data_IF_494354011516
#
_entry.id   IF_494354011516
#
_cell.length_a   1.000
_cell.length_b   1.000
_cell.length_c   1.000
_cell.angle_alpha   90.00
_cell.angle_beta   90.00
_cell.angle_gamma   90.00
#
_symmetry.space_group_name_H-M   'P 1'
#
loop_
_entity.id
_entity.type
_entity.pdbx_description
1 polymer ?
#
# COMPACT_ATOMS: atom_id res chain seq x y z
N UNK A 1 -14.73 -1.61 -16.81
CA UNK A 1 -13.79 -2.67 -16.80
C UNK A 1 -12.82 -3.14 -15.84
N UNK A 2 -12.53 -2.36 -15.33
CA UNK A 2 -11.31 -2.60 -14.60
C UNK A 2 -11.68 -2.83 -13.14
N UNK A 3 -12.57 -2.65 -12.89
CA UNK A 3 -13.48 -3.18 -10.95
C UNK A 3 -13.49 -4.67 -11.70
N UNK A 4 -14.45 -5.30 -12.68
CA UNK A 4 -14.46 -6.48 -12.90
C UNK A 4 -13.65 -7.53 -12.87
N UNK A 5 -12.28 -7.47 -13.39
CA UNK A 5 -10.99 -7.79 -13.55
C UNK A 5 -10.38 -7.97 -11.99
N UNK A 6 -10.30 -6.83 -11.65
CA UNK A 6 -9.83 -6.95 -9.70
C UNK A 6 -11.01 -8.16 -9.05
N UNK A 7 -12.19 -8.49 -8.85
CA UNK A 7 -12.98 -9.44 -8.93
C UNK A 7 -12.44 -10.55 -8.93
N UNK A 8 -12.15 -10.86 -10.16
CA UNK A 8 -12.15 -12.09 -10.63
C UNK A 8 -10.65 -13.03 -10.19
N UNK A 9 -9.57 -12.14 -10.54
CA UNK A 9 -8.06 -12.25 -10.25
C UNK A 9 -7.92 -12.18 -8.60
N UNK A 10 -7.93 -11.45 -8.33
CA UNK A 10 -7.91 -11.31 -6.38
C UNK A 10 -8.57 -12.04 -5.57
N UNK A 11 -8.24 -13.06 -4.56
CA UNK A 11 -8.30 -13.83 -3.50
C UNK A 11 -9.36 -12.94 -2.72
N UNK A 12 -8.87 -11.73 -2.52
CA UNK A 12 -9.72 -10.78 -1.70
C UNK A 12 -11.17 -10.47 -1.26
N UNK A 13 -11.49 -10.70 -2.91
CA UNK A 13 -13.11 -10.46 -2.69
C UNK A 13 -13.82 -11.87 -3.00
N UNK A 14 -13.04 -13.16 -3.03
CA UNK A 14 -13.37 -14.10 -2.73
C UNK A 14 -13.66 -14.90 -1.37
N UNK A 15 -12.66 -14.00 -0.16
CA UNK A 15 -12.08 -14.22 0.76
C UNK A 15 -12.79 -13.47 2.23
N UNK A 16 -12.54 -12.22 1.63
CA UNK A 16 -12.48 -11.09 2.50
C UNK A 16 -14.81 -10.93 2.93
N UNK A 17 -14.73 -10.67 4.20
CA UNK A 17 -16.13 -10.32 4.22
C UNK A 17 -16.03 -8.71 5.00
N UNK A 18 -17.52 -8.28 4.70
CA UNK A 18 -17.43 -7.25 5.49
C UNK A 18 -18.98 -6.38 5.32
N UNK A 19 -19.15 -5.18 6.32
CA UNK A 19 -20.53 -5.14 6.68
C UNK A 19 -20.91 -6.00 7.77
N UNK A 20 -22.51 -5.82 8.38
CA UNK A 20 -23.25 -6.28 9.80
C UNK A 20 -23.23 -7.34 8.76
N UNK A 21 -23.69 -7.44 7.52
CA UNK A 21 -24.22 -8.83 7.10
C UNK A 21 -23.66 -10.17 6.03
N UNK A 22 -22.34 -9.58 6.80
CA UNK A 22 -20.76 -10.62 6.34
C UNK A 22 -20.74 -10.89 4.48
N UNK A 23 -21.47 -9.72 3.93
CA UNK A 23 -20.99 -9.95 2.46
C UNK A 23 -19.98 -9.73 2.06
N UNK A 24 -19.77 -10.56 0.77
CA UNK A 24 -17.92 -10.52 0.40
C UNK A 24 -17.93 -9.11 0.18
N UNK A 25 -16.74 -8.54 0.18
CA UNK A 25 -15.89 -7.36 -0.28
C UNK A 25 -16.21 -7.16 -1.81
N UNK A 26 -16.08 -6.10 -1.85
CA UNK A 26 -15.84 -5.64 -3.41
C UNK A 26 -15.16 -4.12 -3.69
N UNK A 27 -14.39 -4.30 -4.56
CA UNK A 27 -13.80 -3.06 -5.39
C UNK A 27 -14.43 -1.70 -4.63
N UNK A 28 -15.78 -1.67 -5.14
CA UNK A 28 -15.73 -0.41 -4.19
C UNK A 28 -16.27 0.14 -2.78
N UNK A 29 -16.16 -1.05 -2.43
CA UNK A 29 -15.89 -0.87 -1.28
C UNK A 29 -14.07 -0.77 -0.72
N UNK A 30 -13.42 -1.29 -1.09
CA UNK A 30 -11.88 -1.07 -1.25
C UNK A 30 -11.51 0.43 -1.61
N UNK A 31 -12.65 0.79 -2.71
CA UNK A 31 -12.32 2.30 -3.08
C UNK A 31 -12.44 3.27 -2.18
N UNK A 32 -13.69 2.98 -1.69
CA UNK A 32 -14.33 3.83 -0.09
C UNK A 32 -13.36 4.18 0.83
N UNK A 33 -13.24 2.60 1.21
CA UNK A 33 -12.35 2.80 2.25
C UNK A 33 -10.58 3.58 2.23
N UNK A 34 -10.04 3.43 0.71
CA UNK A 34 -9.28 3.93 0.39
C UNK A 34 -9.12 5.46 0.62
N UNK A 35 -10.28 6.63 0.02
CA UNK A 35 -10.90 7.47 0.39
C UNK A 35 -10.96 7.73 1.45
N UNK A 36 -11.62 6.81 2.37
CA UNK A 36 -11.45 7.29 3.90
C UNK A 36 -9.99 7.20 4.29
N UNK A 37 -9.70 6.23 4.53
CA UNK A 37 -7.93 6.25 4.75
C UNK A 37 -6.99 7.48 4.24
N UNK A 38 -7.32 7.33 2.80
CA UNK A 38 -6.71 9.23 2.41
C UNK A 38 -6.65 10.46 3.00
N UNK A 39 -7.71 10.46 3.74
CA UNK A 39 -8.61 11.82 4.23
C UNK A 39 -8.03 11.52 5.58
N UNK A 40 -7.90 10.73 5.66
CA UNK A 40 -7.49 10.52 7.33
C UNK A 40 -6.10 10.94 7.73
N UNK A 41 -5.32 10.31 6.90
CA UNK A 41 -3.92 10.71 7.05
C UNK A 41 -3.37 11.85 6.87
N UNK A 42 -4.38 12.24 5.86
CA UNK A 42 -4.29 14.08 5.24
C UNK A 42 -4.51 15.01 6.62
N UNK A 43 -5.30 14.54 7.87
CA UNK A 43 -5.27 15.21 8.81
C UNK A 43 -4.92 15.15 9.39
N UNK A 44 -3.97 13.59 10.30
CA UNK A 44 -3.09 13.62 10.73
C UNK A 44 -1.99 13.94 10.73
N UNK A 45 -1.28 14.31 9.70
CA UNK A 45 0.05 14.89 9.04
C UNK A 45 -0.21 15.93 8.89
N UNK A 46 -1.01 16.97 8.84
CA UNK A 46 -1.30 18.27 8.49
C UNK A 46 -0.98 18.55 10.62
N UNK A 47 -1.07 17.52 10.88
CA UNK A 47 -0.46 18.07 12.93
C UNK A 47 0.68 17.78 12.95
N UNK A 48 1.87 19.18 13.78
CA UNK A 48 3.15 19.47 13.68
C UNK A 48 3.30 18.06 15.16
N UNK A 49 4.37 17.77 14.20
CA UNK A 49 5.05 16.47 15.29
C UNK A 49 6.52 16.53 15.78
N UNK A 50 7.08 16.14 16.87
CA UNK A 50 8.19 16.58 16.89
C UNK A 50 9.53 15.65 16.51
N UNK A 51 8.96 14.99 16.16
CA UNK A 51 9.98 13.18 16.04
C UNK A 51 9.74 12.74 14.34
N UNK A 52 10.64 12.03 14.06
CA UNK A 52 10.27 11.12 12.76
C UNK A 52 8.90 10.50 12.44
N UNK A 53 8.25 10.64 11.64
CA UNK A 53 6.46 10.45 11.23
C UNK A 53 6.65 8.98 10.70
N UNK A 54 6.42 7.56 11.19
CA UNK A 54 6.27 6.56 10.10
C UNK A 54 4.97 6.35 9.69
N UNK A 55 4.85 5.93 8.39
CA UNK A 55 3.40 5.29 8.03
C UNK A 55 3.57 4.48 7.52
N UNK A 56 2.00 3.26 8.12
CA UNK A 56 1.98 2.05 8.01
C UNK A 56 0.96 1.95 7.08
N UNK A 57 1.13 1.32 6.09
CA UNK A 57 -0.55 1.14 5.27
C UNK A 57 -0.21 -0.99 4.59
N UNK A 58 -1.35 -0.97 4.36
CA UNK A 58 -1.42 -2.38 3.75
C UNK A 58 -0.83 -2.26 2.21
N UNK A 59 -1.66 -1.55 1.30
CA UNK A 59 -1.47 -0.68 -0.04
C UNK A 59 -0.27 0.42 0.11
N UNK A 60 0.57 0.38 -1.43
CA UNK A 60 1.27 1.40 -1.57
C UNK A 60 0.84 2.27 -1.61
N UNK A 61 1.74 3.39 -1.59
CA UNK A 61 1.43 5.09 -1.79
C UNK A 61 1.58 5.76 -2.94
N UNK A 62 2.49 4.95 -3.61
CA UNK A 62 2.64 5.20 -4.64
C UNK A 62 2.59 4.29 -6.06
N UNK A 63 1.93 4.33 -7.05
CA UNK A 63 2.15 3.17 -8.44
C UNK A 63 3.61 2.43 -8.69
N UNK A 64 4.74 3.22 -7.96
CA UNK A 64 6.49 3.30 -8.22
C UNK A 64 6.66 2.03 -7.59
N UNK A 65 6.16 1.89 -6.36
CA UNK A 65 5.92 0.65 -5.91
C UNK A 65 5.96 -0.73 -6.20
N UNK A 66 5.03 -0.87 -7.61
CA UNK A 66 5.08 -1.95 -8.73
C UNK A 66 5.67 -1.69 -9.64
N UNK A 67 6.96 -0.90 -9.83
CA UNK A 67 7.58 -1.13 -10.82
C UNK A 67 8.30 -2.34 -11.72
N UNK A 68 8.39 -3.00 -10.44
CA UNK A 68 9.13 -4.85 -10.64
C UNK A 68 8.67 -5.45 -10.19
N UNK A 69 6.77 -5.41 -10.38
CA UNK A 69 6.06 -6.59 -10.07
C UNK A 69 5.01 -6.71 -10.93
N UNK A 70 4.91 -8.23 -11.71
CA UNK A 70 4.05 -8.70 -12.87
C UNK A 70 3.03 -7.52 -13.08
N UNK A 71 2.44 -7.19 -12.57
CA UNK A 71 1.17 -6.62 -12.32
C UNK A 71 1.34 -5.24 -12.66
N UNK A 72 2.49 -4.86 -13.00
CA UNK A 72 2.69 -2.58 -13.29
C UNK A 72 2.29 -2.95 -14.79
N UNK A 73 1.92 -1.82 -14.67
CA UNK A 73 1.11 -1.43 -15.77
C UNK A 73 -0.27 -1.73 -16.22
N UNK A 74 -0.77 -2.89 -15.48
CA UNK A 74 -1.88 -3.81 -15.69
C UNK A 74 -3.36 -2.52 -14.93
N UNK A 75 -4.18 -3.61 -15.26
CA UNK A 75 -5.66 -2.87 -14.96
C UNK A 75 -5.55 -3.53 -13.18
N UNK A 76 -4.34 -3.95 -12.66
CA UNK A 76 -4.70 -4.25 -11.37
C UNK A 76 -3.86 -3.45 -10.15
N UNK A 77 -3.19 -2.50 -10.95
CA UNK A 77 -2.58 -1.29 -10.34
C UNK A 77 -3.30 -0.70 -9.05
N UNK A 78 -4.67 -0.11 -9.58
CA UNK A 78 -5.49 0.19 -8.36
C UNK A 78 -5.91 -0.56 -7.22
N UNK A 79 -5.31 -1.79 -7.12
CA UNK A 79 -5.93 -3.11 -6.51
C UNK A 79 -4.58 -3.20 -5.24
N UNK A 80 -3.82 -2.89 -5.99
CA UNK A 80 -2.30 -2.84 -5.08
C UNK A 80 -1.34 -1.71 -4.61
N UNK A 81 -2.03 -0.73 -5.28
CA UNK A 81 -1.15 0.65 -4.82
C UNK A 81 -2.05 2.22 -5.28
N UNK A 82 -1.80 2.68 -4.59
CA UNK A 82 -2.46 4.20 -4.90
C UNK A 82 -1.62 5.05 -5.31
N UNK A 83 -1.80 6.44 -5.65
CA UNK A 83 -1.20 7.39 -5.81
C UNK A 83 -1.36 8.68 -5.13
N UNK A 84 -0.15 8.61 -4.05
CA UNK A 84 -0.90 9.95 -2.85
C UNK A 84 0.32 10.73 -2.63
N UNK A 85 1.26 11.07 -3.90
CA UNK A 85 2.63 11.75 -3.74
C UNK A 85 2.26 13.01 -2.82
N UNK A 86 0.96 13.87 -2.58
CA UNK A 86 0.82 14.49 -1.71
C UNK A 86 0.74 14.42 0.32
N UNK A 87 0.72 13.29 0.01
CA UNK A 87 1.05 13.23 1.40
C UNK A 87 2.52 12.23 2.09
N UNK A 88 3.47 12.95 0.88
CA UNK A 88 4.66 12.37 1.34
C UNK A 88 5.46 13.22 1.51
N UNK A 89 6.79 13.52 1.73
CA UNK A 89 7.71 14.72 2.30
C UNK A 89 8.61 14.66 3.38
N UNK A 90 9.84 14.57 2.86
CA UNK A 90 10.46 14.28 4.10
C UNK A 90 10.67 14.59 5.71
N UNK A 91 9.87 16.23 5.51
CA UNK A 91 9.96 16.37 6.45
C UNK A 91 8.22 16.48 7.44
N UNK A 92 7.70 15.77 6.64
CA UNK A 92 6.20 15.47 7.25
C UNK A 92 6.15 13.63 7.20
N UNK A 93 6.97 13.14 6.95
CA UNK A 93 6.90 11.07 6.94
C UNK A 93 8.23 10.82 6.51
N UNK A 94 8.89 10.45 7.10
CA UNK A 94 10.46 10.38 7.19
C UNK A 94 10.20 8.77 6.45
N UNK A 95 9.39 8.02 7.40
CA UNK A 95 9.67 6.14 6.44
C UNK A 95 8.03 6.43 6.45
N UNK A 96 7.71 5.50 5.14
CA UNK A 96 6.59 4.53 4.74
C UNK A 96 6.68 3.19 4.40
N UNK A 97 6.46 2.28 5.80
CA UNK A 97 6.43 1.17 5.12
C UNK A 97 4.80 0.27 4.59
N UNK A 98 5.03 -0.45 3.52
CA UNK A 98 3.86 -1.32 3.11
C UNK A 98 4.13 -2.86 2.82
N UNK A 99 2.74 -3.26 2.23
CA UNK A 99 2.80 -4.79 1.56
C UNK A 99 2.22 -4.98 0.50
N UNK A 100 1.51 -6.21 0.70
CA UNK A 100 0.57 -6.50 -0.33
C UNK A 100 1.41 -6.87 -1.85
N UNK A 101 2.25 -6.31 -2.30
CA UNK A 101 2.69 -6.29 -3.68
C UNK A 101 3.79 -7.33 -4.01
N UNK A 102 4.20 -7.82 -2.76
CA UNK A 102 4.82 -9.48 -3.00
C UNK A 102 6.10 -9.23 -3.47
N UNK A 103 6.68 -8.04 -3.65
CA UNK A 103 7.72 -7.63 -4.21
C UNK A 103 8.36 -6.99 -3.15
N UNK A 104 9.99 -6.93 -2.94
CA UNK A 104 10.64 -6.02 -1.64
C UNK A 104 10.87 -4.61 -3.10
N UNK A 105 10.78 -3.37 -2.23
CA UNK A 105 11.10 -2.26 -2.47
C UNK A 105 11.59 -1.49 -1.29
N UNK A 106 12.61 -0.49 -2.11
CA UNK A 106 13.44 0.36 -1.11
C UNK A 106 13.72 1.24 -1.64
N UNK A 107 12.88 2.64 -1.51
CA UNK A 107 13.38 4.05 -2.52
C UNK A 107 13.59 5.59 -1.91
N UNK A 108 13.57 6.37 -2.03
CA UNK A 108 12.85 7.71 -1.68
C UNK A 108 12.09 8.23 -2.98
N UNK A 109 11.08 9.29 -2.32
CA UNK A 109 10.39 10.05 -3.10
C UNK A 109 10.12 11.06 -2.36
N UNK A 110 10.26 12.33 -2.51
CA UNK A 110 10.57 13.98 -2.07
C UNK A 110 10.46 13.58 -0.50
N UNK A 111 11.94 13.12 -0.23
CA UNK A 111 12.31 12.63 0.93
C UNK A 111 11.92 11.55 1.65
N UNK A 112 10.96 11.17 1.79
CA UNK A 112 9.91 9.76 2.49
C UNK A 112 10.77 8.65 1.61
N UNK A 113 11.32 7.66 2.52
CA UNK A 113 11.95 6.34 2.81
C UNK A 113 10.50 5.66 2.56
N UNK A 114 10.30 5.06 1.25
CA UNK A 114 9.37 3.96 0.65
C UNK A 114 9.88 2.57 1.28
N UNK A 115 9.28 1.69 1.87
CA UNK A 115 9.79 0.53 1.60
C UNK A 115 8.78 -0.42 1.62
N UNK A 116 8.98 -1.85 1.43
CA UNK A 116 8.17 -2.85 1.09
C UNK A 116 8.92 -4.15 1.37
N UNK A 117 8.78 -5.28 2.38
CA UNK A 117 9.83 -6.22 2.70
C UNK A 117 8.79 -7.40 3.06
N UNK A 118 8.03 -7.72 1.74
CA UNK A 118 6.89 -9.08 2.20
C UNK A 118 7.99 -10.17 2.34
N UNK A 119 7.17 -11.05 3.44
CA UNK A 119 7.56 -12.49 3.00
C UNK A 119 6.99 -13.17 2.17
N UNK A 120 5.77 -12.73 1.94
CA UNK A 120 5.15 -13.60 0.46
C UNK A 120 4.51 -14.94 1.03
N UNK A 121 3.84 -15.76 0.18
CA UNK A 121 3.54 -16.69 0.86
C UNK A 121 4.81 -18.33 0.56
N UNK A 122 4.34 -19.05 0.82
CA UNK A 122 5.75 -20.34 0.82
C UNK A 122 6.48 -20.75 -0.20
N UNK A 123 7.10 -20.60 -1.00
CA UNK A 123 8.17 -20.81 -1.95
C UNK A 123 8.32 -19.43 -2.81
N UNK A 124 7.49 -18.13 -3.46
CA UNK A 124 7.71 -16.92 -3.52
C UNK A 124 9.19 -16.64 -3.19
N UNK A 125 9.44 -16.05 -4.48
CA UNK A 125 10.92 -14.81 -4.25
C UNK A 125 10.37 -13.44 -4.45
N UNK A 126 10.25 -12.81 -2.77
CA UNK A 126 9.80 -11.78 -2.94
C UNK A 126 10.53 -10.91 -2.64
N UNK A 127 12.12 -11.25 -2.72
CA UNK A 127 13.52 -10.59 -2.19
C UNK A 127 13.40 -10.28 -0.78
N UNK A 128 12.65 -11.05 0.10
CA UNK A 128 12.14 -10.72 1.68
C UNK A 128 14.18 -10.86 2.02
N UNK A 129 14.10 -9.86 3.55
CA UNK A 129 15.34 -9.85 3.82
C UNK A 129 14.67 -9.60 5.53
N UNK A 130 14.95 -10.87 6.34
CA UNK A 130 14.98 -11.11 7.80
C UNK A 130 15.64 -10.33 8.56
N UNK A 131 16.48 -9.89 8.29
CA UNK A 131 17.66 -8.78 8.67
C UNK A 131 17.40 -7.08 8.47
N UNK A 132 16.50 -6.74 7.75
CA UNK A 132 16.29 -4.99 7.56
C UNK A 132 16.12 -4.41 9.08
N UNK A 133 17.02 -3.56 8.86
CA UNK A 133 16.79 -2.62 10.01
C UNK A 133 17.16 -1.67 9.14
N UNK A 134 15.82 -0.40 9.94
CA UNK A 134 15.94 0.90 8.78
C UNK A 134 15.82 1.90 10.68
N UNK A 135 17.01 3.18 10.07
CA UNK A 135 17.46 3.78 11.21
C UNK A 135 16.49 5.05 10.74
N UNK A 136 16.00 5.54 11.90
CA UNK A 136 14.93 7.09 11.39
C UNK A 136 15.71 8.32 11.79
#
# INVERSE_FOLDING_TARGET
ARTINARTRMNDYSQIRTGQNFRRLKPEDQAKESVTTRLWLEGQLAKPFPGPTVVITHHAPLLRSLADSPYSGTHLDAAYANEWPELLGGERVALWAHGHCHTAVDYQHLGTRIVCNPRGYPGENTGFNPGLIIDL
#
